data_IF_440574092212
#
_entry.id   IF_440574092212
#
_cell.length_a   1.000
_cell.length_b   1.000
_cell.length_c   1.000
_cell.angle_alpha   90.00
_cell.angle_beta   90.00
_cell.angle_gamma   90.00
#
_symmetry.space_group_name_H-M   'P 1'
#
loop_
_entity.id
_entity.type
_entity.pdbx_description
1 polymer ?
#
# COMPACT_ATOMS: atom_id res chain seq x y z
N UNK A 1 -15.11 -18.51 10.85
CA UNK A 1 -14.37 -17.82 11.89
C UNK A 1 -13.99 -16.28 10.69
N UNK A 2 -13.53 -15.22 11.41
CA UNK A 2 -13.57 -13.89 10.51
C UNK A 2 -12.34 -13.72 10.14
N UNK A 3 -12.01 -13.42 8.99
CA UNK A 3 -10.62 -13.39 8.37
C UNK A 3 -9.93 -12.32 9.12
N UNK A 4 -8.48 -12.68 8.66
CA UNK A 4 -7.84 -11.69 9.24
C UNK A 4 -7.30 -10.67 8.04
N UNK A 5 -7.17 -9.58 8.43
CA UNK A 5 -7.16 -8.57 7.77
C UNK A 5 -5.41 -7.99 7.68
N UNK A 6 -5.58 -7.77 6.30
CA UNK A 6 -3.87 -7.24 6.00
C UNK A 6 -4.25 -6.05 5.61
N UNK A 7 -3.88 -4.79 6.06
CA UNK A 7 -4.03 -3.50 5.15
C UNK A 7 -2.69 -2.97 4.25
N UNK A 8 -2.96 -2.37 3.26
CA UNK A 8 -2.23 -1.40 2.73
C UNK A 8 -2.49 -0.11 2.15
N UNK A 9 -1.71 1.03 2.08
CA UNK A 9 -1.67 2.11 1.73
C UNK A 9 -1.64 2.37 0.07
N UNK A 10 -1.94 3.07 -0.47
CA UNK A 10 -2.17 3.79 -1.24
C UNK A 10 -1.54 5.50 -0.76
N UNK A 11 -0.38 5.54 -0.95
CA UNK A 11 0.57 6.87 -0.04
C UNK A 11 0.52 7.33 -1.27
N UNK A 12 -0.16 8.58 -1.30
CA UNK A 12 -0.01 10.29 -2.34
C UNK A 12 0.84 10.87 -1.63
N UNK A 13 2.01 11.69 -3.13
CA UNK A 13 2.51 12.82 -2.70
C UNK A 13 3.04 13.45 -4.00
N UNK A 14 2.86 14.66 -4.07
CA UNK A 14 3.01 15.49 -5.04
C UNK A 14 2.44 15.08 -6.35
N UNK A 15 1.22 14.34 -6.15
CA UNK A 15 0.68 13.68 -7.35
C UNK A 15 1.22 12.51 -7.79
N UNK A 16 1.69 11.72 -7.07
CA UNK A 16 2.08 10.38 -7.31
C UNK A 16 1.99 9.10 -6.13
N UNK A 17 1.85 8.09 -7.04
CA UNK A 17 1.30 7.25 -6.34
C UNK A 17 2.48 6.33 -5.34
N UNK A 18 3.07 5.97 -4.02
CA UNK A 18 4.02 4.89 -3.97
C UNK A 18 4.21 3.33 -4.45
N UNK A 19 5.27 2.89 -4.95
CA UNK A 19 4.91 1.67 -5.10
C UNK A 19 6.18 1.19 -4.20
N UNK A 20 6.31 -0.16 -3.97
CA UNK A 20 7.60 -0.59 -3.14
C UNK A 20 7.24 -2.33 -3.69
N UNK A 21 8.77 -2.22 -4.62
CA UNK A 21 9.31 -3.89 -4.80
C UNK A 21 9.56 -4.51 -3.70
N UNK A 22 9.05 -5.81 -3.65
CA UNK A 22 9.46 -7.07 -2.37
C UNK A 22 10.83 -7.64 -2.80
N UNK A 23 11.36 -7.89 -1.86
CA UNK A 23 12.83 -8.59 -1.48
C UNK A 23 12.66 -9.83 -0.92
N UNK A 24 11.10 -10.28 -0.81
CA UNK A 24 11.17 -11.60 0.33
C UNK A 24 9.72 -11.74 0.11
N UNK A 25 9.11 -13.07 0.29
CA UNK A 25 9.69 -14.34 -0.12
C UNK A 25 10.49 -14.39 -1.53
N UNK A 26 11.22 -15.62 -1.28
CA UNK A 26 11.60 -15.40 -2.67
C UNK A 26 10.78 -15.77 -4.18
N UNK A 27 9.51 -16.20 -3.60
CA UNK A 27 7.96 -16.09 -4.73
C UNK A 27 7.97 -15.37 -5.40
N UNK A 28 7.58 -14.01 -3.95
CA UNK A 28 7.60 -12.21 -4.36
C UNK A 28 8.27 -11.80 -4.68
N UNK A 29 9.64 -12.15 -4.42
CA UNK A 29 10.97 -10.90 -4.91
C UNK A 29 11.13 -10.26 -6.17
N UNK A 30 10.91 -9.50 -6.49
CA UNK A 30 11.09 -8.61 -7.75
C UNK A 30 9.62 -8.08 -8.22
N UNK A 31 8.22 -8.60 -7.15
CA UNK A 31 7.10 -7.82 -7.39
C UNK A 31 6.47 -6.95 -6.37
N UNK A 32 5.55 -5.80 -7.13
CA UNK A 32 5.42 -4.73 -6.84
C UNK A 32 4.43 -4.85 -5.73
N UNK A 33 4.12 -3.66 -4.62
CA UNK A 33 3.20 -3.43 -4.16
C UNK A 33 2.70 -2.75 -3.66
N UNK A 34 1.31 -2.56 -2.81
CA UNK A 34 1.29 -1.36 -2.11
C UNK A 34 1.32 -1.74 -0.89
N UNK A 35 2.68 -0.64 -0.24
CA UNK A 35 3.26 -0.83 1.67
C UNK A 35 2.12 -1.08 2.59
N UNK A 36 2.32 -2.24 3.34
CA UNK A 36 1.62 -2.34 5.03
C UNK A 36 1.78 -3.65 5.38
N UNK A 37 0.63 -4.33 5.92
CA UNK A 37 0.90 -5.16 6.65
C UNK A 37 -0.69 -5.77 7.38
N UNK A 38 -0.20 -6.87 8.51
CA UNK A 38 -0.71 -7.35 9.63
C UNK A 38 -1.49 -6.42 10.44
N UNK A 39 -2.73 -6.75 10.42
CA UNK A 39 -3.52 -5.64 11.80
C UNK A 39 -3.29 -6.93 13.19
N UNK A 40 -2.95 -5.90 13.93
CA UNK A 40 -2.65 -6.64 15.49
C UNK A 40 -3.83 -6.55 16.47
N UNK A 41 -3.83 -7.39 17.52
CA UNK A 41 -4.84 -7.26 18.05
C UNK A 41 -5.18 -5.75 18.69
N UNK A 42 -6.08 -5.13 18.81
CA UNK A 42 -6.52 -4.07 19.82
C UNK A 42 -6.36 -2.72 18.27
N UNK A 43 -5.60 -3.09 17.39
CA UNK A 43 -5.52 -2.03 16.04
C UNK A 43 -6.97 -1.76 15.23
N UNK A 44 -6.85 -1.01 15.13
CA UNK A 44 -8.38 -0.33 13.92
C UNK A 44 -6.95 -0.42 12.62
N UNK A 45 -7.78 -0.86 11.30
CA UNK A 45 -6.79 -0.59 10.26
C UNK A 45 -6.04 0.48 9.93
N UNK A 46 -6.49 1.55 10.12
CA UNK A 46 -5.79 3.08 10.36
C UNK A 46 -4.68 3.03 10.95
N UNK A 47 -4.83 2.25 12.24
CA UNK A 47 -3.73 2.63 13.12
C UNK A 47 -2.18 1.85 12.87
N UNK A 48 -2.66 0.18 12.33
CA UNK A 48 -2.25 -0.73 12.07
C UNK A 48 -1.23 -0.41 10.73
N UNK A 49 -1.68 0.38 9.67
CA UNK A 49 -1.08 0.85 8.39
C UNK A 49 -0.48 2.16 8.71
N UNK A 50 -0.59 2.87 9.58
CA UNK A 50 -0.06 4.16 10.79
C UNK A 50 1.48 3.37 10.68
N UNK A 51 1.55 2.29 11.49
CA UNK A 51 2.20 1.51 12.53
C UNK A 51 3.67 0.83 11.02
N UNK A 52 2.82 0.12 10.56
CA UNK A 52 3.29 -0.85 9.18
C UNK A 52 4.09 0.27 8.12
N UNK A 53 3.76 1.57 8.02
CA UNK A 53 4.55 2.27 7.29
C UNK A 53 5.68 2.54 7.97
N UNK A 54 5.47 3.26 9.37
CA UNK A 54 6.74 3.58 10.02
C UNK A 54 7.73 2.23 9.70
N UNK A 55 7.67 0.99 10.21
CA UNK A 55 8.47 -0.05 10.22
C UNK A 55 8.67 -0.06 9.10
N UNK A 56 8.07 -0.15 8.00
CA UNK A 56 8.86 -0.77 6.26
C UNK A 56 9.45 0.12 5.80
N UNK A 57 8.97 1.46 5.99
CA UNK A 57 9.46 2.48 5.03
C UNK A 57 10.47 3.83 5.79
N UNK A 58 10.06 3.80 7.32
CA UNK A 58 10.65 5.20 8.13
C UNK A 58 9.63 6.46 7.42
N UNK A 59 8.67 6.24 7.38
CA UNK A 59 7.74 7.50 7.18
C UNK A 59 6.18 7.65 8.07
N UNK A 60 5.76 8.85 7.84
CA UNK A 60 4.63 8.99 9.05
C UNK A 60 3.53 9.48 8.03
N UNK A 61 2.29 8.89 8.07
CA UNK A 61 1.20 9.01 7.05
C UNK A 61 0.03 9.35 7.91
N UNK A 62 -0.83 9.86 6.79
CA UNK A 62 -2.08 10.25 7.35
C UNK A 62 -3.22 9.45 6.63
N UNK A 63 -4.08 8.36 6.82
CA UNK A 63 -5.10 7.90 6.26
C UNK A 63 -5.97 8.60 6.02
N UNK A 64 -6.58 8.69 4.84
CA UNK A 64 -7.83 9.46 4.47
C UNK A 64 -8.86 8.94 4.15
N UNK A 65 -9.21 7.87 3.23
CA UNK A 65 -10.48 7.10 2.77
C UNK A 65 -9.87 5.71 2.87
N UNK A 66 -11.00 4.96 3.13
CA UNK A 66 -10.82 3.62 2.25
C UNK A 66 -11.17 3.39 1.33
N UNK A 67 -10.52 2.72 0.50
CA UNK A 67 -10.82 2.15 -0.90
C UNK A 67 -12.20 1.10 -0.85
N UNK A 68 -13.47 1.76 -1.27
CA UNK A 68 -14.53 0.55 -0.95
C UNK A 68 -14.09 -1.32 -1.81
N UNK A 69 -14.56 -1.94 -0.98
CA UNK A 69 -14.06 -3.38 -1.10
C UNK A 69 -13.09 -3.92 -0.25
N UNK A 70 -12.73 -5.20 -0.35
CA UNK A 70 -12.20 -5.51 0.30
C UNK A 70 -11.62 -7.22 -0.81
N UNK A 71 -10.29 -7.63 -1.06
CA UNK A 71 -9.28 -8.92 -1.77
C UNK A 71 -9.07 -9.93 -0.98
N UNK A 72 -9.21 -11.35 -1.54
CA UNK A 72 -8.97 -12.46 -0.42
C UNK A 72 -7.20 -12.10 -0.78
N UNK A 73 -6.66 -12.65 0.06
CA UNK A 73 -5.23 -13.00 -0.41
C UNK A 73 -5.13 -14.65 -0.16
N UNK A 74 -4.41 -15.18 0.93
CA UNK A 74 -4.67 -16.79 1.08
C UNK A 74 -5.68 -17.06 1.96
N UNK A 75 -5.99 -18.13 2.27
CA UNK A 75 -7.24 -18.56 3.40
C UNK A 75 -7.05 -17.56 4.56
N UNK A 76 -8.09 -17.39 4.81
CA UNK A 76 -7.90 -16.87 6.47
C UNK A 76 -7.76 -15.09 6.07
N UNK A 77 -7.48 -14.75 5.18
CA UNK A 77 -6.82 -12.99 5.32
C UNK A 77 -7.66 -12.55 4.08
N UNK A 78 -8.01 -11.37 4.33
CA UNK A 78 -8.57 -10.20 2.71
C UNK A 78 -7.74 -8.77 3.25
N UNK A 79 -7.12 -8.81 1.67
CA UNK A 79 -6.58 -7.03 2.13
C UNK A 79 -7.56 -6.24 1.93
N UNK A 80 -7.49 -5.03 2.32
CA UNK A 80 -8.28 -3.79 2.80
C UNK A 80 -6.90 -2.62 2.36
N UNK A 81 -7.95 -1.51 1.47
CA UNK A 81 -6.74 -0.74 1.46
C UNK A 81 -7.18 0.91 1.49
N UNK A 82 -6.16 1.80 2.36
CA UNK A 82 -6.81 2.99 2.39
C UNK A 82 -5.75 3.90 1.42
N UNK A 83 -6.36 4.63 1.15
CA UNK A 83 -5.86 6.26 0.76
C UNK A 83 -5.36 6.52 1.95
N UNK A 84 -3.74 6.92 1.28
CA UNK A 84 -3.12 8.02 2.67
C UNK A 84 -2.18 8.76 2.04
N UNK A 85 -1.78 10.03 3.18
CA UNK A 85 -1.23 11.23 2.81
C UNK A 85 0.10 10.90 3.28
N UNK A 86 1.20 11.51 2.77
CA UNK A 86 2.77 11.55 3.29
C UNK A 86 2.67 12.49 4.35
N UNK A 87 3.06 12.58 5.35
CA UNK A 87 3.17 13.60 6.81
C UNK A 87 4.51 14.36 6.65
N UNK A 88 5.63 12.78 6.64
CA UNK A 88 6.71 13.70 6.75
C UNK A 88 7.52 12.40 6.75
N UNK A 89 9.38 12.57 6.47
CA UNK A 89 9.76 11.12 6.18
C UNK A 89 10.27 11.11 4.87
N UNK A 90 11.49 10.59 4.27
CA UNK A 90 11.78 10.09 3.12
C UNK A 90 11.89 8.56 2.95
N UNK A 91 10.55 8.47 2.11
CA UNK A 91 10.99 6.34 2.41
C UNK A 91 11.97 5.85 1.73
N UNK A 92 12.07 4.87 2.17
CA UNK A 92 13.21 3.82 2.50
C UNK A 92 12.73 2.65 2.23
N UNK A 93 13.51 1.79 1.80
CA UNK A 93 13.20 0.49 1.67
C UNK A 93 14.01 -0.46 2.88
N UNK A 94 12.86 -0.18 4.37
CA UNK A 94 13.64 -1.17 5.17
C UNK A 94 13.50 -2.17 5.84
N UNK A 95 12.62 -2.91 5.34
CA UNK A 95 12.04 -4.51 5.76
C UNK A 95 11.48 -4.81 4.47
N UNK A 96 12.07 -5.74 3.55
CA UNK A 96 11.38 -6.60 2.82
C UNK A 96 11.05 -5.94 1.47
N UNK A 97 11.91 -5.15 1.58
CA UNK A 97 11.79 -4.36 -0.07
C UNK A 97 12.95 -3.74 -0.18
N UNK A 98 13.46 -3.71 -1.64
CA UNK A 98 14.42 -3.29 -2.18
C UNK A 98 14.77 -2.06 -3.48
N UNK A 99 13.55 -1.83 -3.33
CA UNK A 99 13.07 -0.68 -4.45
C UNK A 99 11.99 0.18 -3.77
N UNK A 100 11.86 1.53 -4.08
CA UNK A 100 10.68 1.93 -4.38
C UNK A 100 10.36 3.22 -5.41
N UNK A 101 9.69 3.67 -5.66
CA UNK A 101 8.77 4.34 -6.67
C UNK A 101 7.85 4.86 -6.70
N UNK A 102 7.55 6.37 -7.12
CA UNK A 102 6.32 7.26 -7.42
C UNK A 102 5.87 7.29 -8.57
N UNK A 103 4.82 6.94 -9.04
CA UNK A 103 4.17 6.73 -10.10
C UNK A 103 2.99 7.39 -10.27
N UNK A 104 3.06 8.23 -11.37
CA UNK A 104 2.21 8.83 -11.86
C UNK A 104 1.55 8.62 -12.21
N UNK A 105 -0.19 9.04 -12.53
CA UNK A 105 -1.55 8.28 -13.21
C UNK A 105 -1.15 7.63 -13.88
N UNK A 106 -0.55 7.87 -15.22
CA UNK A 106 -0.02 7.02 -16.70
C UNK A 106 0.75 6.23 -16.00
N UNK A 107 1.47 5.81 -14.95
CA UNK A 107 2.82 4.93 -15.15
C UNK A 107 1.82 3.15 -14.30
N UNK A 108 0.83 3.47 -14.18
CA UNK A 108 0.59 2.11 -13.36
C UNK A 108 0.98 0.51 -13.91
N UNK A 109 1.33 0.75 -14.92
CA UNK A 109 1.82 -0.50 -15.93
C UNK A 109 3.25 -0.55 -15.92
N UNK A 110 4.40 0.34 -15.33
CA UNK A 110 5.18 0.80 -15.08
C UNK A 110 5.92 -0.65 -14.61
N UNK A 111 5.40 -0.83 -13.47
CA UNK A 111 5.64 -1.93 -12.50
C UNK A 111 4.84 -3.40 -12.38
N UNK A 112 5.46 -4.71 -12.50
CA UNK A 112 4.61 -5.68 -12.38
C UNK A 112 4.12 -6.17 -10.78
N UNK A 113 2.84 -5.47 -10.52
CA UNK A 113 1.78 -5.42 -9.27
C UNK A 113 1.48 -6.96 -8.82
N UNK A 114 2.02 -7.33 -7.71
CA UNK A 114 0.80 -8.33 -7.14
C UNK A 114 -0.14 -8.45 -7.90
N UNK A 115 -1.12 -9.39 -8.05
CA UNK A 115 -2.58 -9.85 -8.86
C UNK A 115 -3.41 -9.09 -7.76
N UNK A 116 -3.25 -9.14 -6.03
CA UNK A 116 -4.26 -9.12 -5.82
C UNK A 116 -4.32 -7.45 -5.06
N UNK A 117 -3.17 -6.68 -5.52
CA UNK A 117 -3.09 -5.39 -5.22
C UNK A 117 -3.91 -4.46 -7.03
N UNK A 118 -4.20 -5.15 -7.87
CA UNK A 118 -4.77 -4.65 -8.78
C UNK A 118 -5.67 -3.85 -9.07
N UNK A 119 -6.64 -4.61 -8.24
CA UNK A 119 -7.99 -3.52 -8.41
C UNK A 119 -7.95 -2.12 -7.74
N UNK A 120 -7.38 -2.50 -6.47
CA UNK A 120 -6.81 -1.09 -5.42
C UNK A 120 -6.13 -0.26 -6.20
N UNK A 121 -4.94 -0.70 -6.77
CA UNK A 121 -4.00 0.10 -7.56
C UNK A 121 -5.11 0.99 -8.45
N UNK A 122 -5.68 0.23 -9.67
CA UNK A 122 -6.34 0.78 -10.25
C UNK A 122 -7.56 2.09 -9.43
N UNK A 123 -8.10 2.07 -8.75
CA UNK A 123 -9.04 2.89 -7.97
C UNK A 123 -7.71 4.01 -7.63
N UNK A 124 -6.75 3.86 -6.92
CA UNK A 124 -5.62 4.77 -6.45
C UNK A 124 -6.08 5.71 -7.64
N UNK A 125 -5.48 5.38 -8.91
CA UNK A 125 -4.29 5.86 -9.73
C UNK A 125 -5.79 6.70 -10.74
N UNK A 126 -6.83 6.29 -10.58
CA UNK A 126 -8.34 6.95 -10.99
C UNK A 126 -8.67 8.04 -9.99
N UNK A 127 -8.20 8.04 -8.56
CA UNK A 127 -8.03 8.98 -7.94
C UNK A 127 -7.51 9.87 -8.14
N UNK A 128 -6.05 9.39 -8.39
CA UNK A 128 -5.19 10.49 -8.93
C UNK A 128 -5.27 11.71 -9.76
N UNK A 129 -5.40 10.64 -10.90
CA UNK A 129 -5.98 11.30 -12.32
C UNK A 129 -6.93 12.18 -11.79
N UNK A 130 -8.22 12.05 -11.16
CA UNK A 130 -8.95 12.93 -11.01
C UNK A 130 -8.50 14.28 -10.09
N UNK A 131 -7.22 14.33 -9.84
CA UNK A 131 -6.86 15.35 -8.76
C UNK A 131 -7.39 15.26 -7.32
N UNK A 132 -8.10 14.13 -7.07
CA UNK A 132 -8.65 14.11 -5.46
C UNK A 132 -7.69 14.12 -4.76
N UNK A 133 -5.91 13.75 -4.94
CA UNK A 133 -4.85 13.79 -3.79
C UNK A 133 -3.60 14.24 -4.37
N UNK A 134 -3.15 15.18 -3.94
CA UNK A 134 -2.31 16.20 -4.79
C UNK A 134 -0.85 16.12 -3.53
#
# INVERSE_FOLDING_TARGET
MSDRVVVAGAVFDRGRLLAARRSAPPELAGRWELPGGKVEPGESGEQALVRELREELGIETEPLERVPGQWPLKPGYVLRVWTARLVSGVPAPLQDHDELRWLGPDEGESVDWLDQDRPAVAEALRRLADGAHH
#
